data_IF_147558514781
#
_entry.id   IF_147558514781
#
_cell.length_a   1.000
_cell.length_b   1.000
_cell.length_c   1.000
_cell.angle_alpha   90.00
_cell.angle_beta   90.00
_cell.angle_gamma   90.00
#
_symmetry.space_group_name_H-M   'P 1'
#
loop_
_entity.id
_entity.type
_entity.pdbx_description
1 polymer ?
#
# COMPACT_ATOMS: atom_id res chain seq x y z
N UNK A 1 52.11 24.12 46.83
CA UNK A 1 50.93 23.83 47.88
C UNK A 1 50.09 23.78 47.47
N UNK A 2 48.99 23.40 47.93
CA UNK A 2 47.13 23.45 47.48
C UNK A 2 46.34 22.98 48.95
N UNK A 3 45.55 24.11 49.16
CA UNK A 3 44.19 24.08 49.64
C UNK A 3 43.14 24.64 49.06
N UNK A 4 41.61 24.80 48.95
CA UNK A 4 40.35 24.00 49.43
C UNK A 4 39.69 24.51 48.44
N UNK A 5 39.07 23.66 47.65
CA UNK A 5 37.44 23.29 47.95
C UNK A 5 36.71 24.04 47.91
N UNK A 6 35.31 23.67 47.37
CA UNK A 6 33.77 23.83 47.20
C UNK A 6 33.17 26.02 47.24
N UNK A 7 32.85 25.33 45.77
CA UNK A 7 31.81 26.17 45.43
C UNK A 7 30.76 25.21 44.39
N UNK A 8 29.41 24.80 44.58
CA UNK A 8 28.25 24.50 44.28
C UNK A 8 28.70 24.35 42.33
N UNK A 9 28.34 22.76 42.37
CA UNK A 9 26.85 22.09 42.39
C UNK A 9 25.77 23.08 42.07
N UNK A 10 25.45 23.79 41.04
CA UNK A 10 24.03 24.18 40.20
C UNK A 10 24.50 24.42 38.74
N UNK A 11 24.59 23.04 38.37
CA UNK A 11 25.19 23.27 36.38
C UNK A 11 24.75 22.12 35.49
N UNK A 12 24.02 21.32 36.58
CA UNK A 12 23.51 19.91 35.78
C UNK A 12 21.94 19.57 35.77
N UNK A 13 21.36 20.55 35.39
CA UNK A 13 19.76 20.99 35.36
C UNK A 13 18.99 21.15 34.50
N UNK A 14 19.35 21.97 33.36
CA UNK A 14 18.72 22.86 32.43
C UNK A 14 19.82 22.75 30.98
N UNK A 15 20.17 21.28 30.83
CA UNK A 15 20.11 20.54 29.57
C UNK A 15 19.02 19.55 29.02
N UNK A 16 18.18 19.11 29.33
CA UNK A 16 17.07 18.08 28.97
C UNK A 16 17.46 18.31 27.69
N UNK A 17 18.06 17.05 26.98
CA UNK A 17 17.93 17.24 25.12
C UNK A 17 16.73 16.98 24.67
N UNK A 18 16.29 17.46 24.17
CA UNK A 18 14.38 17.62 23.94
C UNK A 18 14.24 16.03 23.46
N UNK A 19 13.42 15.37 23.78
CA UNK A 19 13.27 14.18 22.97
C UNK A 19 13.61 14.10 21.46
N UNK A 20 14.58 13.66 21.03
CA UNK A 20 14.55 13.98 19.27
C UNK A 20 13.54 12.79 18.75
N UNK A 21 12.18 12.99 18.83
CA UNK A 21 11.50 12.34 17.69
C UNK A 21 11.86 11.95 16.27
N UNK A 22 12.81 11.04 16.33
CA UNK A 22 13.29 9.81 15.62
C UNK A 22 12.11 10.02 13.95
N UNK A 23 12.58 10.70 13.03
CA UNK A 23 11.42 10.65 12.15
C UNK A 23 11.70 8.78 11.96
N UNK A 24 10.48 8.65 12.20
CA UNK A 24 10.39 7.02 11.64
C UNK A 24 10.54 7.19 9.93
N UNK A 25 11.58 6.04 10.11
CA UNK A 25 12.41 5.48 8.86
C UNK A 25 11.00 4.85 8.12
N UNK A 26 10.54 5.36 6.55
CA UNK A 26 9.76 5.28 6.15
C UNK A 26 9.51 3.87 5.74
N UNK A 27 8.71 2.76 6.11
CA UNK A 27 8.83 1.58 5.93
C UNK A 27 9.12 0.98 4.39
N UNK A 28 10.02 0.26 4.27
CA UNK A 28 10.25 -0.10 2.84
C UNK A 28 8.73 -0.68 2.24
N UNK A 29 8.64 -0.19 0.82
CA UNK A 29 7.36 -0.84 0.19
C UNK A 29 7.85 -2.14 -0.24
N UNK A 30 6.80 -3.18 -0.05
CA UNK A 30 7.43 -4.98 -0.35
C UNK A 30 5.80 -5.40 -0.96
N UNK A 31 6.00 -6.23 -1.88
CA UNK A 31 4.87 -6.68 -2.25
C UNK A 31 3.95 -7.94 -1.14
N UNK A 32 3.14 -7.67 -1.62
CA UNK A 32 2.13 -8.13 -0.53
C UNK A 32 2.13 -9.78 -1.29
N UNK A 33 1.29 -10.61 -0.14
CA UNK A 33 1.32 -12.07 -0.64
C UNK A 33 -0.25 -12.15 -1.19
N UNK A 34 -0.15 -12.42 -2.45
CA UNK A 34 -1.86 -13.27 -2.64
C UNK A 34 -2.36 -13.93 -2.52
N UNK A 35 -3.65 -13.81 -2.36
CA UNK A 35 -4.44 -14.86 -1.12
C UNK A 35 -4.03 -16.39 -1.35
N UNK A 36 -3.85 -16.90 -0.39
CA UNK A 36 -3.59 -18.72 -0.42
C UNK A 36 -4.66 -19.72 -1.24
N UNK A 37 -6.14 -18.76 -1.74
CA UNK A 37 -6.91 -18.95 -2.25
C UNK A 37 -6.92 -19.48 -4.03
N UNK A 38 -5.74 -18.52 -4.37
CA UNK A 38 -5.63 -18.39 -5.83
C UNK A 38 -4.66 -19.97 -6.51
N UNK A 39 -4.77 -19.65 -7.41
CA UNK A 39 -4.49 -20.72 -8.15
C UNK A 39 -2.84 -21.19 -8.19
N UNK A 40 -2.26 -21.88 -7.88
CA UNK A 40 -0.87 -22.51 -7.55
C UNK A 40 -0.04 -21.37 -8.37
N UNK A 41 -0.24 -21.34 -9.57
CA UNK A 41 0.63 -20.77 -10.87
C UNK A 41 0.91 -19.08 -10.38
N UNK A 42 -0.74 -18.87 -9.93
CA UNK A 42 -0.62 -17.03 -9.01
C UNK A 42 0.32 -16.96 -8.02
N UNK A 43 0.74 -18.15 -7.21
CA UNK A 43 1.15 -17.92 -5.99
C UNK A 43 2.50 -17.89 -6.22
N UNK A 44 3.08 -19.12 -7.20
CA UNK A 44 4.62 -19.02 -7.62
C UNK A 44 4.66 -17.84 -8.54
N UNK A 45 4.15 -17.09 -9.44
CA UNK A 45 4.25 -16.05 -10.09
C UNK A 45 4.36 -14.98 -9.25
N UNK A 46 3.92 -14.87 -7.92
CA UNK A 46 3.89 -13.78 -6.89
C UNK A 46 5.13 -13.84 -6.29
N UNK A 47 5.37 -15.06 -6.25
CA UNK A 47 6.57 -15.17 -5.24
C UNK A 47 7.65 -14.94 -6.03
N UNK A 48 8.21 -15.31 -7.03
CA UNK A 48 9.07 -15.15 -8.16
C UNK A 48 9.15 -13.13 -8.77
N UNK A 49 8.12 -13.08 -8.70
CA UNK A 49 7.82 -11.48 -8.89
C UNK A 49 8.20 -10.94 -7.59
N UNK A 50 8.23 -11.38 -6.49
CA UNK A 50 8.72 -10.59 -5.39
C UNK A 50 10.50 -10.81 -4.74
N UNK A 51 10.65 -11.98 -5.64
CA UNK A 51 12.10 -12.41 -5.74
C UNK A 51 12.91 -11.32 -6.67
N UNK A 52 12.45 -11.27 -7.41
CA UNK A 52 13.31 -10.00 -8.47
C UNK A 52 13.00 -8.83 -7.90
N UNK A 53 11.30 -8.15 -7.65
CA UNK A 53 11.64 -6.85 -6.64
C UNK A 53 12.56 -6.85 -5.94
N UNK A 54 13.24 -7.39 -4.91
CA UNK A 54 14.17 -7.20 -3.95
C UNK A 54 15.22 -7.44 -4.40
N UNK A 55 15.56 -8.04 -5.39
CA UNK A 55 17.27 -8.04 -6.49
C UNK A 55 17.06 -6.97 -7.38
N UNK A 56 16.06 -6.05 -7.70
CA UNK A 56 15.86 -4.61 -8.30
C UNK A 56 15.74 -5.12 -9.57
N UNK A 57 15.43 -6.07 -10.04
CA UNK A 57 15.04 -6.77 -11.16
C UNK A 57 13.68 -6.14 -11.55
N UNK A 58 13.35 -5.11 -11.56
CA UNK A 58 12.13 -4.80 -11.85
C UNK A 58 11.51 -4.92 -13.29
N UNK A 59 12.20 -5.05 -14.15
CA UNK A 59 11.03 -5.42 -15.73
C UNK A 59 10.95 -7.16 -15.62
N UNK A 60 11.71 -8.07 -14.76
CA UNK A 60 11.33 -9.63 -14.48
C UNK A 60 10.44 -9.58 -13.39
N UNK A 61 10.24 -8.81 -12.50
CA UNK A 61 9.50 -8.05 -11.30
C UNK A 61 7.72 -7.97 -12.10
N UNK A 62 8.02 -6.79 -12.87
CA UNK A 62 6.80 -6.21 -13.47
C UNK A 62 5.82 -7.79 -14.69
N UNK A 63 6.65 -8.09 -15.19
CA UNK A 63 6.35 -9.28 -16.50
C UNK A 63 5.97 -10.61 -15.47
N UNK A 64 6.72 -11.20 -14.17
CA UNK A 64 5.71 -11.72 -12.89
C UNK A 64 4.66 -11.39 -12.47
N UNK A 65 4.53 -10.46 -11.93
CA UNK A 65 3.19 -9.60 -11.49
C UNK A 65 2.19 -9.46 -12.50
N UNK A 66 2.13 -9.01 -13.70
CA UNK A 66 1.51 -9.24 -14.62
C UNK A 66 0.87 -10.56 -14.75
N UNK A 67 1.42 -11.77 -15.01
CA UNK A 67 0.93 -13.34 -14.86
C UNK A 67 0.36 -13.23 -14.29
N UNK A 68 0.63 -13.04 -12.49
CA UNK A 68 -0.05 -12.82 -11.11
C UNK A 68 -1.65 -12.30 -11.18
N UNK A 69 -1.47 -11.20 -11.86
CA UNK A 69 -2.47 -10.51 -12.27
C UNK A 69 -3.87 -11.19 -13.26
N UNK A 70 -3.44 -11.51 -14.58
CA UNK A 70 -3.52 -12.49 -15.70
C UNK A 70 -4.45 -13.81 -14.96
N UNK A 71 -3.88 -14.56 -14.04
CA UNK A 71 -4.49 -15.09 -13.31
C UNK A 71 -5.53 -15.08 -12.08
N UNK A 72 -5.51 -14.00 -11.28
CA UNK A 72 -6.17 -13.25 -10.54
C UNK A 72 -6.92 -11.80 -10.63
N UNK A 73 -7.86 -11.83 -11.74
CA UNK A 73 -8.04 -9.93 -11.75
C UNK A 73 -8.83 -9.48 -11.23
N UNK A 74 -9.06 -9.93 -10.15
CA UNK A 74 -9.82 -9.47 -8.91
C UNK A 74 -9.29 -9.95 -7.04
N UNK A 75 -7.58 -9.69 -7.44
CA UNK A 75 -6.70 -9.67 -6.25
C UNK A 75 -6.51 -8.07 -6.24
N UNK A 76 -6.67 -7.75 -5.28
CA UNK A 76 -5.86 -6.21 -5.03
C UNK A 76 -4.67 -6.45 -4.89
N UNK A 77 -3.91 -7.35 -4.17
CA UNK A 77 -2.59 -7.89 -3.66
C UNK A 77 -2.01 -8.17 -5.03
N UNK A 78 -2.29 -8.32 -6.41
CA UNK A 78 -1.43 -8.91 -6.89
C UNK A 78 -1.23 -7.49 -8.58
N UNK A 79 -2.63 -6.28 -8.26
CA UNK A 79 -2.26 -5.25 -8.61
C UNK A 79 -1.71 -3.80 -8.15
N UNK A 80 -1.34 -4.26 -6.57
CA UNK A 80 -0.35 -3.69 -5.85
C UNK A 80 0.59 -4.06 -6.47
N UNK A 81 1.20 -4.92 -6.03
CA UNK A 81 2.38 -5.66 -6.67
C UNK A 81 2.75 -4.94 -8.25
N UNK A 82 2.25 -5.56 -9.19
CA UNK A 82 2.39 -4.80 -10.29
C UNK A 82 2.44 -3.00 -10.45
N UNK A 83 1.94 -2.64 -9.72
CA UNK A 83 1.93 -1.01 -9.34
C UNK A 83 3.18 -0.80 -8.71
N UNK A 84 3.76 -1.39 -8.02
CA UNK A 84 5.02 -1.54 -7.59
C UNK A 84 6.23 -1.57 -8.40
N UNK A 85 6.01 -2.30 -9.05
CA UNK A 85 7.00 -2.80 -10.48
C UNK A 85 7.31 -1.76 -11.59
N UNK A 86 6.05 -1.16 -11.91
CA UNK A 86 5.61 0.08 -12.96
C UNK A 86 6.55 1.22 -12.22
N UNK A 87 6.00 1.79 -11.05
CA UNK A 87 6.27 3.01 -9.80
C UNK A 87 7.72 2.52 -9.63
N UNK A 88 8.77 1.48 -9.74
CA UNK A 88 10.06 1.49 -9.93
C UNK A 88 11.19 1.33 -11.05
N UNK A 89 10.32 1.51 -12.03
CA UNK A 89 10.50 1.72 -13.15
C UNK A 89 10.77 2.70 -13.85
N UNK A 90 9.24 3.41 -13.16
CA UNK A 90 8.92 4.97 -13.50
C UNK A 90 8.27 5.47 -14.18
N UNK A 91 7.64 3.97 -14.42
CA UNK A 91 6.05 4.20 -15.43
C UNK A 91 4.84 4.45 -14.20
N UNK A 92 5.07 5.81 -13.91
CA UNK A 92 4.09 6.48 -12.84
C UNK A 92 2.63 6.24 -13.16
N UNK A 93 1.93 6.02 -13.98
CA UNK A 93 0.35 6.20 -14.72
C UNK A 93 0.30 5.11 -14.84
N UNK A 94 0.88 4.14 -15.92
CA UNK A 94 0.29 2.44 -15.14
C UNK A 94 0.28 2.26 -13.50
N UNK A 95 1.34 2.67 -13.01
CA UNK A 95 1.51 2.15 -12.01
C UNK A 95 0.02 2.57 -11.05
N UNK A 96 0.12 3.86 -10.90
CA UNK A 96 -0.75 4.43 -10.49
C UNK A 96 -2.45 3.81 -11.11
N UNK A 97 -3.25 3.73 -11.93
CA UNK A 97 -4.20 2.69 -12.44
C UNK A 97 -4.32 1.67 -11.58
N UNK A 98 -3.46 0.76 -11.75
CA UNK A 98 -2.98 -0.61 -10.93
C UNK A 98 -3.18 -0.25 -9.55
N UNK A 99 -2.96 0.71 -8.53
CA UNK A 99 -3.10 1.28 -7.32
C UNK A 99 -4.47 1.25 -6.98
N UNK A 100 -5.11 2.51 -8.02
CA UNK A 100 -6.43 2.85 -8.19
C UNK A 100 -7.26 1.34 -8.10
N UNK A 101 -7.26 0.64 -9.21
CA UNK A 101 -7.54 -1.10 -8.56
C UNK A 101 -7.47 -2.07 -7.69
N UNK A 102 -6.28 -1.85 -7.31
CA UNK A 102 -5.82 -2.60 -5.94
C UNK A 102 -6.70 -1.84 -4.62
N UNK A 103 -6.84 -0.80 -4.91
CA UNK A 103 -7.98 0.12 -3.64
C UNK A 103 -9.31 0.02 -4.26
N UNK A 104 -9.96 -0.49 -4.94
CA UNK A 104 -11.69 -0.59 -5.39
C UNK A 104 -11.76 -1.93 -4.95
N UNK A 105 -11.09 -2.81 -5.01
CA UNK A 105 -10.80 -4.10 -4.52
C UNK A 105 -10.62 -4.56 -3.01
N UNK A 106 -9.59 -3.87 -2.51
CA UNK A 106 -9.58 -4.23 -1.42
C UNK A 106 -9.17 -2.78 -0.17
N UNK A 107 -10.77 -1.94 -0.54
CA UNK A 107 -11.14 -0.36 -0.17
C UNK A 107 -10.70 -0.70 1.31
N UNK A 108 -10.28 -1.75 2.34
CA UNK A 108 -9.98 -2.09 3.84
C UNK A 108 -8.23 -2.10 4.13
N UNK A 109 -7.38 -2.53 2.85
CA UNK A 109 -6.40 -2.70 2.83
C UNK A 109 -5.47 -1.23 3.42
N UNK A 110 -4.67 -0.78 4.48
CA UNK A 110 -4.58 -0.09 4.84
C UNK A 110 -2.82 0.04 3.75
N UNK A 111 -2.21 -1.33 3.51
CA UNK A 111 -1.24 -0.99 2.72
C UNK A 111 -1.13 -0.19 1.11
N UNK A 112 -2.50 -0.95 1.35
CA UNK A 112 -2.75 -0.33 -0.55
C UNK A 112 -2.91 0.85 -0.31
N UNK A 113 -3.74 1.53 0.50
CA UNK A 113 -3.60 3.02 0.25
C UNK A 113 -2.43 3.69 1.12
N UNK A 114 -1.90 3.13 1.30
CA UNK A 114 -0.15 3.72 1.84
C UNK A 114 0.76 3.96 0.23
N UNK A 115 0.08 2.94 -0.76
CA UNK A 115 0.63 3.25 -1.96
C UNK A 115 1.47 4.54 -2.48
N UNK A 116 2.49 4.59 -3.29
CA UNK A 116 2.87 5.82 -3.88
C UNK A 116 1.51 7.09 -4.37
N UNK A 117 0.77 6.79 -5.19
CA UNK A 117 -0.24 7.35 -5.28
C UNK A 117 -1.76 7.54 -5.39
N UNK A 118 -1.91 6.83 -3.59
CA UNK A 118 -2.79 6.45 -2.87
C UNK A 118 -2.60 7.76 -1.58
N UNK A 119 -1.45 7.35 -1.24
CA UNK A 119 -0.95 8.20 0.10
C UNK A 119 -1.11 9.87 0.25
N UNK A 120 -1.70 10.44 -0.34
CA UNK A 120 -2.10 11.79 -0.55
C UNK A 120 -3.53 12.16 0.19
N UNK A 121 -4.16 10.66 -0.59
CA UNK A 121 -5.79 9.98 0.23
C UNK A 121 -5.67 9.68 1.00
N UNK A 122 -5.30 8.95 1.20
CA UNK A 122 -5.41 7.93 2.74
C UNK A 122 -6.56 6.68 2.68
N UNK A 123 -6.67 5.67 3.43
CA UNK A 123 -7.69 4.70 4.07
C UNK A 123 -9.33 5.29 3.99
N UNK A 124 -10.20 4.99 3.00
CA UNK A 124 -11.68 6.02 3.48
C UNK A 124 -12.06 5.20 4.67
N UNK A 125 -13.26 5.91 5.67
CA UNK A 125 -13.49 5.22 6.30
C UNK A 125 -14.50 4.01 6.52
N UNK A 126 -14.07 2.81 6.56
CA UNK A 126 -15.09 1.59 6.54
C UNK A 126 -16.72 1.78 6.31
N UNK A 127 -16.94 2.09 7.19
CA UNK A 127 -18.26 2.88 7.62
C UNK A 127 -18.91 3.40 6.20
N UNK A 128 -18.30 4.43 5.25
CA UNK A 128 -18.62 4.38 4.18
C UNK A 128 -18.64 3.53 3.21
N UNK A 129 -17.57 3.12 2.87
CA UNK A 129 -17.08 1.38 2.41
C UNK A 129 -18.36 0.79 2.59
N UNK A 130 -19.19 0.12 3.20
CA UNK A 130 -19.79 -0.74 4.18
C UNK A 130 -21.12 -0.02 3.25
N UNK A 131 -21.56 1.27 3.66
CA UNK A 131 -22.80 2.09 3.26
C UNK A 131 -22.73 2.53 1.47
N UNK A 132 -21.79 2.58 0.93
CA UNK A 132 -22.00 2.26 -0.85
C UNK A 132 -21.92 0.77 -0.94
N UNK A 133 -21.41 -0.16 -0.56
CA UNK A 133 -21.68 -1.41 -1.23
C UNK A 133 -23.21 -2.10 -0.67
N UNK A 134 -23.91 -1.31 0.56
CA UNK A 134 -25.02 -1.70 0.77
C UNK A 134 -26.20 -0.65 -0.15
N UNK A 135 -26.14 0.38 -0.75
CA UNK A 135 -26.48 1.17 -1.12
C UNK A 135 -26.58 0.54 -2.96
N UNK A 136 -25.43 -0.08 -3.70
CA UNK A 136 -24.62 -0.62 -4.61
C UNK A 136 -25.63 -2.00 -4.61
N UNK A 137 -25.85 -2.77 -3.39
CA UNK A 137 -26.42 -3.72 -3.64
C UNK A 137 -28.22 -3.54 -3.41
N UNK A 138 -28.63 -2.40 -3.20
CA UNK A 138 -30.18 -1.72 -3.43
C UNK A 138 -29.96 -1.14 -4.46
N UNK A 139 -29.42 -1.30 -5.54
CA UNK A 139 -29.38 -0.45 -6.70
C UNK A 139 -31.38 -1.01 -7.19
N UNK A 140 -32.05 0.56 -7.31
CA UNK A 140 -33.69 -0.34 -7.57
C UNK A 140 -32.98 -1.09 -9.60
N UNK A 141 -33.10 -2.35 -9.71
CA UNK A 141 -33.26 -2.63 -11.29
C UNK A 141 -34.19 -1.83 -12.12
N UNK A 142 -33.80 -0.58 -12.48
CA UNK A 142 -34.84 0.00 -12.49
C UNK A 142 -35.86 -0.44 -14.14
N UNK A 143 -37.59 -0.66 -13.73
CA UNK A 143 -38.21 -1.16 -14.55
C UNK A 143 -37.86 -0.59 -16.37
N UNK A 144 -37.39 -1.38 -16.97
CA UNK A 144 -37.58 -1.27 -18.35
C UNK A 144 -39.21 -0.30 -18.89
N UNK A 145 -37.95 1.14 -19.30
CA UNK A 145 -38.93 2.26 -19.46
C UNK A 145 -39.83 1.85 -21.09
N UNK A 146 -40.80 1.02 -20.60
CA UNK A 146 -41.93 0.61 -22.01
C UNK A 146 -42.11 1.80 -22.68
N UNK A 147 -42.11 1.96 -24.03
CA UNK A 147 -41.99 3.03 -24.74
C UNK A 147 -43.30 3.42 -24.93
N UNK A 148 -43.40 4.66 -24.75
CA UNK A 148 -44.77 5.22 -25.12
C UNK A 148 -44.73 5.69 -27.10
N UNK A 149 -45.64 5.15 -26.89
CA UNK A 149 -45.87 5.04 -28.68
C UNK A 149 -47.22 5.76 -28.58
#
# INVERSE_FOLDING_TARGET
MRPIVSVLVIGWLLWLPACASAPEKPKPRLPLPVALSSPKPVLQMTEQGTREYRNAHFEEAKAAFQQAVSGAPKSGQAHYNLGLALYALGETDEAREHFIEAANLEPGNKEIWDSPALRPYGAPDPNIVKKQKEYQGKRPTGGGMGGVR
#
